data_IF_064376864663
#
_entry.id   IF_064376864663
#
_cell.length_a   1.000
_cell.length_b   1.000
_cell.length_c   1.000
_cell.angle_alpha   90.00
_cell.angle_beta   90.00
_cell.angle_gamma   90.00
#
_symmetry.space_group_name_H-M   'P 1'
#
loop_
_entity.id
_entity.type
_entity.pdbx_description
1 polymer ?
#
# COMPACT_ATOMS: atom_id res chain seq x y z
N UNK A 1 54.76 1.18 54.57
CA UNK A 1 54.97 -0.44 54.25
C UNK A 1 55.42 -0.58 52.74
N UNK A 2 56.64 -1.66 52.73
CA UNK A 2 57.51 -1.93 51.94
C UNK A 2 56.75 -2.26 50.29
N UNK A 3 56.70 -2.04 49.18
CA UNK A 3 58.35 -1.85 48.37
C UNK A 3 58.88 -3.28 48.12
N UNK A 4 58.67 -3.64 46.66
CA UNK A 4 59.90 -4.61 45.86
C UNK A 4 59.96 -4.16 44.67
N UNK A 5 61.42 -3.79 44.30
CA UNK A 5 61.61 -3.64 43.04
C UNK A 5 62.18 -4.60 41.96
N UNK A 6 62.22 -5.06 40.59
CA UNK A 6 63.17 -4.33 39.57
C UNK A 6 63.26 -5.03 38.13
N UNK A 7 63.81 -4.41 37.25
CA UNK A 7 64.24 -4.28 35.81
C UNK A 7 64.78 -5.40 35.22
N UNK A 8 64.54 -5.54 33.72
CA UNK A 8 65.69 -5.72 33.24
C UNK A 8 65.19 -6.75 32.16
N UNK A 9 65.59 -6.94 30.34
CA UNK A 9 66.10 -6.02 29.59
C UNK A 9 65.47 -6.56 28.12
N UNK A 10 65.31 -5.78 27.31
CA UNK A 10 65.22 -6.73 25.91
C UNK A 10 66.45 -7.38 25.15
N UNK A 11 66.38 -8.08 23.78
CA UNK A 11 67.15 -7.88 23.06
C UNK A 11 67.00 -7.48 21.44
N UNK A 12 68.01 -6.75 20.80
CA UNK A 12 67.78 -6.29 19.67
C UNK A 12 68.22 -6.90 18.68
N UNK A 13 67.63 -7.05 17.02
CA UNK A 13 67.69 -6.54 15.83
C UNK A 13 68.40 -8.22 15.04
N UNK A 14 67.84 -8.17 13.91
CA UNK A 14 68.50 -7.09 12.83
C UNK A 14 67.59 -6.98 11.79
N UNK A 15 67.79 -5.78 10.70
CA UNK A 15 67.48 -5.23 9.59
C UNK A 15 68.20 -5.99 8.30
N UNK A 16 67.21 -5.98 7.83
CA UNK A 16 67.51 -5.62 5.61
C UNK A 16 68.14 -6.97 5.55
N UNK A 17 67.47 -7.14 3.97
CA UNK A 17 67.23 -6.38 2.88
C UNK A 17 66.41 -6.63 1.77
N UNK A 18 66.42 -5.68 1.38
CA UNK A 18 65.24 -4.99 -0.05
C UNK A 18 65.17 -5.73 -1.33
N UNK A 19 64.80 -7.15 -1.84
CA UNK A 19 64.78 -7.07 -3.22
C UNK A 19 63.38 -6.56 -3.82
N UNK A 20 64.34 -5.85 -5.01
CA UNK A 20 63.31 -4.88 -6.21
C UNK A 20 62.20 -6.10 -6.82
N UNK A 21 60.93 -5.96 -6.92
CA UNK A 21 60.34 -7.06 -8.17
C UNK A 21 59.86 -5.58 -9.15
N UNK A 22 60.03 -5.58 -9.97
CA UNK A 22 59.90 -4.70 -11.04
C UNK A 22 58.76 -4.58 -11.61
N UNK A 23 58.08 -3.43 -11.67
CA UNK A 23 56.87 -3.44 -12.42
C UNK A 23 56.82 -3.34 -14.20
N UNK A 24 55.89 -4.34 -14.85
CA UNK A 24 56.10 -4.07 -16.00
C UNK A 24 54.81 -2.78 -16.70
N UNK A 25 56.06 -2.19 -17.01
CA UNK A 25 55.76 -0.95 -18.51
C UNK A 25 54.10 -1.68 -19.09
N UNK A 26 53.06 -1.18 -19.00
CA UNK A 26 52.44 -1.43 -19.95
C UNK A 26 52.38 0.35 -21.34
N UNK A 27 52.64 0.26 -21.99
CA UNK A 27 52.55 1.65 -23.27
C UNK A 27 51.58 2.23 -23.03
N UNK A 28 51.18 3.44 -23.27
CA UNK A 28 50.45 4.41 -23.16
C UNK A 28 49.95 4.17 -24.43
N UNK A 29 48.84 3.38 -25.65
CA UNK A 29 48.37 3.78 -26.90
C UNK A 29 47.18 4.78 -26.54
N UNK A 30 47.26 5.69 -26.87
CA UNK A 30 46.38 6.73 -27.03
C UNK A 30 45.16 6.43 -28.49
N UNK A 31 44.34 5.45 -27.99
CA UNK A 31 43.26 5.62 -29.31
C UNK A 31 41.65 6.47 -29.12
N UNK A 32 41.72 7.87 -29.52
CA UNK A 32 40.68 8.28 -29.26
C UNK A 32 39.82 7.53 -30.29
N UNK A 33 38.83 7.06 -29.49
CA UNK A 33 37.40 6.24 -29.80
C UNK A 33 36.52 7.27 -29.68
N UNK A 34 35.79 7.95 -29.96
CA UNK A 34 33.99 8.67 -29.50
C UNK A 34 33.48 7.62 -29.45
N UNK A 35 32.95 7.51 -28.56
CA UNK A 35 31.74 7.19 -28.04
C UNK A 35 30.75 7.37 -27.98
N UNK A 36 29.63 7.01 -29.52
CA UNK A 36 28.38 7.32 -29.64
C UNK A 36 27.45 6.35 -28.89
N UNK A 37 27.06 7.55 -27.80
CA UNK A 37 25.70 6.82 -27.00
C UNK A 37 25.12 6.01 -27.67
N UNK A 38 24.91 4.80 -27.80
CA UNK A 38 23.21 4.13 -27.83
C UNK A 38 22.17 4.86 -27.18
N UNK A 39 21.45 5.23 -28.61
CA UNK A 39 20.07 5.79 -28.43
C UNK A 39 19.03 4.52 -27.97
N UNK A 40 18.50 4.51 -26.03
CA UNK A 40 17.37 3.82 -26.14
C UNK A 40 16.06 4.38 -26.94
N UNK A 41 15.97 3.85 -28.10
CA UNK A 41 14.68 3.78 -28.42
C UNK A 41 13.73 3.59 -27.68
N UNK A 42 12.93 4.41 -26.70
CA UNK A 42 11.75 4.43 -25.69
C UNK A 42 10.59 3.16 -26.33
N UNK A 43 10.73 2.00 -25.79
CA UNK A 43 9.85 1.31 -25.83
C UNK A 43 8.51 1.35 -25.22
N UNK A 44 7.38 1.25 -26.06
CA UNK A 44 6.01 2.17 -25.91
C UNK A 44 5.03 1.32 -24.73
N UNK A 45 4.21 1.59 -24.21
CA UNK A 45 3.54 0.99 -23.13
C UNK A 45 3.11 -0.16 -23.99
N UNK A 46 3.75 -1.18 -23.44
CA UNK A 46 3.22 -2.65 -23.77
C UNK A 46 1.95 -2.81 -22.50
N UNK A 47 0.38 -3.23 -23.49
CA UNK A 47 -0.52 -3.10 -23.30
C UNK A 47 -0.73 -4.42 -22.62
N UNK A 48 -1.24 -4.52 -20.88
CA UNK A 48 -0.88 -5.62 -20.75
C UNK A 48 -1.40 -7.32 -21.03
N UNK A 49 0.01 -8.01 -21.36
CA UNK A 49 -0.50 -9.16 -21.76
C UNK A 49 -0.87 -9.58 -20.79
N UNK A 50 -2.19 -10.43 -20.56
CA UNK A 50 -2.45 -11.80 -20.28
C UNK A 50 -0.99 -12.46 -19.79
N UNK A 51 -1.42 -12.53 -18.42
CA UNK A 51 0.38 -13.32 -17.87
C UNK A 51 0.15 -14.93 -18.77
N UNK A 52 1.28 -15.27 -19.81
CA UNK A 52 0.86 -16.17 -20.61
C UNK A 52 0.59 -17.58 -19.81
N UNK A 53 -0.36 -18.75 -20.20
CA UNK A 53 -0.74 -19.54 -19.43
C UNK A 53 -0.17 -20.07 -18.37
N UNK A 54 -0.30 -20.15 -17.18
CA UNK A 54 1.07 -20.61 -16.11
C UNK A 54 1.36 -21.89 -16.12
N UNK A 55 2.30 -22.46 -15.90
CA UNK A 55 3.08 -23.89 -16.07
C UNK A 55 2.10 -24.66 -15.00
N UNK A 56 1.89 -26.12 -15.35
CA UNK A 56 0.82 -26.96 -15.00
C UNK A 56 0.73 -26.53 -13.50
N UNK A 57 -0.43 -27.09 -12.81
CA UNK A 57 -0.30 -27.45 -11.38
C UNK A 57 0.67 -27.97 -10.52
N UNK A 58 1.05 -27.71 -9.85
CA UNK A 58 2.07 -28.52 -8.94
C UNK A 58 1.35 -29.29 -8.50
N UNK A 59 1.97 -30.92 -8.32
CA UNK A 59 1.40 -31.56 -7.73
C UNK A 59 1.18 -31.74 -6.76
N UNK A 60 -0.22 -30.77 -5.94
CA UNK A 60 -0.42 -30.40 -4.55
C UNK A 60 -0.51 -31.61 -4.08
N UNK A 61 0.01 -31.45 -2.00
CA UNK A 61 -0.50 -32.37 -1.19
C UNK A 61 -1.74 -31.88 -0.94
N UNK A 62 -2.70 -32.88 -0.60
CA UNK A 62 -4.42 -32.89 -0.62
C UNK A 62 -5.22 -31.73 0.69
N UNK A 63 -4.14 -31.49 1.69
CA UNK A 63 -4.54 -30.87 3.10
C UNK A 63 -3.89 -29.33 3.37
N UNK A 64 -3.72 -28.52 2.81
CA UNK A 64 -3.49 -27.46 2.88
C UNK A 64 -4.36 -26.51 4.07
N UNK A 65 -5.70 -27.00 4.60
CA UNK A 65 -6.46 -26.48 5.39
C UNK A 65 -7.09 -27.91 6.08
N UNK A 66 -7.30 -27.40 7.34
CA UNK A 66 -8.31 -28.58 8.44
C UNK A 66 -8.74 -28.10 9.04
N UNK A 67 -10.59 -28.40 8.89
CA UNK A 67 -11.43 -27.94 9.93
C UNK A 67 -11.01 -27.84 11.17
N UNK A 68 -11.23 -26.36 11.87
CA UNK A 68 -11.14 -26.63 13.18
C UNK A 68 -12.67 -26.47 14.01
N UNK A 69 -12.90 -27.39 15.28
CA UNK A 69 -13.77 -26.93 15.57
C UNK A 69 -13.70 -26.61 17.29
N UNK A 70 -14.28 -25.53 17.70
CA UNK A 70 -13.95 -24.65 18.76
C UNK A 70 -15.34 -24.46 18.93
N UNK A 71 -15.24 -23.80 20.65
CA UNK A 71 -15.88 -23.62 21.26
C UNK A 71 -16.91 -22.01 20.58
N UNK A 72 -17.48 -21.38 19.80
CA UNK A 72 -17.88 -20.27 19.11
C UNK A 72 -18.06 -18.87 20.18
N UNK A 73 -18.49 -19.58 21.65
CA UNK A 73 -18.10 -18.50 22.47
C UNK A 73 -16.77 -17.99 22.87
N UNK A 74 -16.17 -18.88 22.44
CA UNK A 74 -14.40 -18.19 22.22
C UNK A 74 -14.35 -17.38 21.25
N UNK A 75 -14.98 -17.35 20.37
CA UNK A 75 -14.76 -15.85 19.14
C UNK A 75 -15.82 -15.02 19.44
N UNK A 76 -15.00 -14.01 19.67
CA UNK A 76 -15.79 -12.55 19.88
C UNK A 76 -15.96 -12.03 18.54
N UNK A 77 -16.70 -10.79 18.31
CA UNK A 77 -16.62 -10.09 16.86
C UNK A 77 -15.56 -9.62 16.56
N UNK A 78 -14.58 -8.85 17.52
CA UNK A 78 -13.39 -8.42 17.46
C UNK A 78 -12.19 -9.77 18.09
N UNK A 79 -11.23 -9.61 17.26
CA UNK A 79 -10.14 -10.59 18.11
C UNK A 79 -9.66 -10.19 19.40
N UNK A 80 -9.56 -11.24 19.90
CA UNK A 80 -8.82 -10.73 21.89
C UNK A 80 -7.35 -10.78 21.39
N UNK A 81 -6.43 -10.11 20.75
CA UNK A 81 -5.38 -10.04 20.46
C UNK A 81 -4.67 -9.45 19.27
N UNK A 82 -3.87 -8.65 19.43
CA UNK A 82 -3.28 -7.73 18.31
C UNK A 82 -2.11 -8.40 17.97
N UNK A 83 -1.82 -9.82 18.45
CA UNK A 83 -0.09 -10.25 18.70
C UNK A 83 -0.17 -11.30 17.29
N UNK A 84 0.83 -11.68 16.58
CA UNK A 84 1.13 -12.34 15.76
C UNK A 84 3.04 -13.03 16.30
N UNK A 85 2.91 -14.16 16.97
CA UNK A 85 4.45 -14.78 17.66
C UNK A 85 4.68 -15.19 16.52
N UNK A 86 6.37 -15.26 15.74
CA UNK A 86 7.15 -15.79 14.54
C UNK A 86 8.17 -16.09 15.41
N UNK A 87 7.61 -18.00 15.44
CA UNK A 87 8.62 -18.35 16.30
C UNK A 87 9.84 -19.68 15.31
N UNK A 88 11.09 -19.30 15.69
CA UNK A 88 11.72 -19.62 14.74
C UNK A 88 12.36 -21.09 15.26
N UNK A 89 11.58 -22.05 16.06
CA UNK A 89 12.13 -22.82 16.70
C UNK A 89 13.75 -22.91 17.01
N UNK A 90 14.44 -22.15 17.32
CA UNK A 90 15.90 -22.33 17.45
C UNK A 90 16.34 -22.18 19.45
N UNK A 91 15.73 -21.40 20.03
CA UNK A 91 16.25 -21.34 21.54
C UNK A 91 15.04 -22.04 22.35
N UNK A 92 14.22 -22.70 22.23
CA UNK A 92 12.99 -23.81 22.66
C UNK A 92 12.65 -25.09 22.39
N UNK A 93 12.11 -25.79 22.91
CA UNK A 93 11.94 -27.14 22.67
C UNK A 93 10.70 -26.89 21.86
N UNK A 94 10.09 -26.89 20.65
CA UNK A 94 9.28 -27.02 19.74
C UNK A 94 8.72 -27.99 19.51
N UNK A 95 8.34 -28.11 20.91
CA UNK A 95 6.81 -29.27 21.06
C UNK A 95 5.70 -28.87 21.04
N UNK A 96 5.07 -29.58 20.14
CA UNK A 96 3.33 -29.40 19.79
C UNK A 96 2.69 -30.57 20.45
N UNK A 97 1.86 -30.42 21.46
CA UNK A 97 0.82 -31.68 21.42
C UNK A 97 -0.10 -31.51 21.07
N UNK A 98 -1.04 -32.40 20.97
CA UNK A 98 -2.04 -32.88 20.46
C UNK A 98 -3.28 -32.23 20.89
N UNK A 99 -3.96 -31.65 20.46
CA UNK A 99 -5.59 -30.97 21.38
C UNK A 99 -6.25 -29.60 20.33
N UNK A 100 -7.03 -29.30 20.92
CA UNK A 100 -7.67 -27.87 20.08
C UNK A 100 -6.36 -26.69 20.41
N UNK A 101 -6.30 -26.12 19.11
CA UNK A 101 -5.88 -25.42 19.02
C UNK A 101 -5.28 -24.23 20.23
N UNK A 102 -4.05 -23.84 20.68
CA UNK A 102 -3.78 -23.05 21.58
C UNK A 102 -2.44 -22.52 22.38
N UNK A 103 -2.26 -21.33 21.65
CA UNK A 103 -0.42 -20.90 21.55
C UNK A 103 -0.42 -20.02 23.18
N UNK A 104 -1.62 -20.13 24.05
CA UNK A 104 -1.40 -19.70 25.05
C UNK A 104 -0.94 -20.77 26.23
N UNK A 105 -0.32 -21.75 25.67
CA UNK A 105 0.02 -22.80 26.67
C UNK A 105 1.63 -23.00 26.20
N UNK A 106 1.94 -24.07 27.33
CA UNK A 106 3.88 -24.34 26.82
C UNK A 106 3.84 -25.83 27.66
N UNK A 107 3.74 -26.83 26.77
CA UNK A 107 4.37 -26.64 25.09
C UNK A 107 2.41 -25.98 24.47
N UNK A 108 2.89 -25.73 22.94
CA UNK A 108 1.64 -25.52 22.45
C UNK A 108 0.29 -26.83 21.99
N UNK A 109 -0.75 -26.42 22.03
CA UNK A 109 -1.64 -27.14 21.71
C UNK A 109 -2.11 -26.58 20.01
N UNK A 110 -2.07 -28.55 19.20
CA UNK A 110 -2.34 -28.12 18.13
C UNK A 110 -3.80 -29.23 17.40
N UNK A 111 -4.46 -28.96 16.53
CA UNK A 111 -4.84 -30.07 16.49
C UNK A 111 -4.81 -30.35 14.96
N UNK A 112 -3.83 -30.15 14.50
CA UNK A 112 -2.91 -30.57 13.36
C UNK A 112 -2.08 -31.50 13.11
N UNK A 113 -2.14 -31.70 14.52
CA UNK A 113 -0.28 -32.91 14.84
C UNK A 113 0.21 -32.59 16.25
N UNK A 114 1.20 -33.49 16.39
CA UNK A 114 1.80 -33.64 17.62
C UNK A 114 3.42 -33.95 17.38
N UNK A 115 4.52 -33.42 18.15
CA UNK A 115 5.96 -33.95 18.06
C UNK A 115 6.79 -32.67 18.22
N UNK A 116 7.75 -32.45 17.88
CA UNK A 116 9.05 -31.54 18.40
C UNK A 116 9.57 -31.44 16.72
N UNK A 117 8.92 -29.85 16.92
CA UNK A 117 9.88 -29.77 15.43
C UNK A 117 11.16 -29.40 15.28
N UNK A 118 12.07 -29.71 14.51
CA UNK A 118 13.61 -29.22 13.84
C UNK A 118 13.14 -27.89 13.85
N UNK A 119 14.48 -26.95 14.26
CA UNK A 119 15.03 -25.87 14.18
C UNK A 119 14.65 -25.35 12.67
N UNK A 120 14.49 -24.22 12.57
CA UNK A 120 14.44 -23.17 11.17
C UNK A 120 15.84 -23.48 10.65
N UNK A 121 16.26 -23.92 9.66
CA UNK A 121 17.48 -24.21 8.90
C UNK A 121 18.81 -23.47 8.13
N UNK A 122 17.58 -22.19 7.59
CA UNK A 122 17.57 -20.66 7.15
C UNK A 122 18.77 -19.86 8.25
N UNK A 123 19.42 -19.33 7.68
CA UNK A 123 20.40 -18.06 8.33
C UNK A 123 20.12 -17.04 8.68
N UNK A 124 20.50 -16.16 9.87
CA UNK A 124 19.17 -15.17 10.49
C UNK A 124 19.36 -13.95 9.43
N UNK A 125 20.01 -13.88 8.60
CA UNK A 125 19.70 -12.92 7.43
C UNK A 125 18.60 -13.19 6.60
N UNK A 126 18.27 -14.31 6.23
CA UNK A 126 16.46 -15.07 5.47
C UNK A 126 15.47 -14.80 6.80
N UNK A 127 16.13 -14.93 7.82
CA UNK A 127 15.06 -15.11 8.96
C UNK A 127 14.33 -13.76 9.11
N UNK A 128 15.64 -12.71 8.80
CA UNK A 128 15.59 -11.23 9.23
C UNK A 128 14.56 -10.62 8.01
N UNK A 129 14.63 -11.27 6.97
CA UNK A 129 13.79 -10.73 5.37
C UNK A 129 12.49 -11.65 5.83
N UNK A 130 12.69 -12.52 6.42
CA UNK A 130 10.68 -13.27 6.30
C UNK A 130 10.04 -12.29 7.49
N UNK A 131 10.85 -11.96 8.54
CA UNK A 131 10.10 -11.52 9.81
C UNK A 131 9.80 -10.06 9.21
N UNK A 132 11.13 -8.85 8.54
CA UNK A 132 10.43 -7.88 7.95
C UNK A 132 9.56 -8.03 6.93
N UNK A 133 9.01 -9.13 6.52
CA UNK A 133 8.18 -9.12 5.48
C UNK A 133 6.81 -9.39 5.72
N UNK A 134 6.90 -10.45 7.00
CA UNK A 134 5.34 -10.59 8.11
C UNK A 134 4.76 -8.68 8.64
N UNK A 135 6.09 -8.58 9.02
CA UNK A 135 5.61 -6.84 9.48
C UNK A 135 5.29 -6.31 8.49
N UNK A 136 5.57 -6.35 7.56
CA UNK A 136 5.03 -5.19 6.01
C UNK A 136 3.87 -5.79 5.66
N UNK A 137 3.43 -6.79 5.38
CA UNK A 137 2.08 -8.00 5.53
C UNK A 137 0.96 -6.89 6.19
N UNK A 138 1.20 -7.06 7.09
CA UNK A 138 0.69 -7.11 8.42
C UNK A 138 0.27 -5.66 8.93
N UNK A 139 1.22 -4.77 8.83
CA UNK A 139 1.23 -3.30 9.27
C UNK A 139 0.05 -2.50 8.72
N UNK A 140 -0.74 -3.10 7.66
CA UNK A 140 -1.53 -2.10 7.38
C UNK A 140 -2.94 -2.51 8.34
N UNK A 141 -2.99 -3.74 9.00
CA UNK A 141 -3.89 -3.70 9.65
C UNK A 141 -3.28 -3.71 11.69
N UNK A 142 -4.08 -3.60 12.27
CA UNK A 142 -3.91 -3.25 13.93
C UNK A 142 -2.65 -4.64 14.49
N UNK A 143 -2.00 -4.99 13.97
CA UNK A 143 -1.48 -6.18 14.08
C UNK A 143 0.37 -6.21 14.12
N UNK A 144 0.62 -6.45 15.29
CA UNK A 144 1.90 -6.27 15.72
C UNK A 144 2.42 -7.86 15.83
N UNK A 145 3.62 -7.69 15.09
CA UNK A 145 4.80 -9.05 14.69
C UNK A 145 5.75 -9.04 15.71
N UNK A 146 5.98 -10.23 16.32
CA UNK A 146 6.67 -10.41 17.06
C UNK A 146 7.82 -11.59 17.05
N UNK A 147 8.98 -11.51 17.68
CA UNK A 147 9.90 -13.18 17.38
C UNK A 147 10.33 -13.00 18.86
N UNK A 148 9.12 -12.08 20.10
CA UNK A 148 9.40 -12.54 21.77
C UNK A 148 7.99 -13.15 21.48
N UNK A 149 8.67 -14.15 22.56
CA UNK A 149 7.19 -15.54 23.32
C UNK A 149 6.28 -14.27 23.91
N UNK A 150 4.61 -14.68 23.51
CA UNK A 150 3.95 -13.69 24.60
C UNK A 150 3.69 -14.75 26.21
N UNK A 151 4.16 -15.51 26.14
CA UNK A 151 3.91 -16.41 27.36
C UNK A 151 2.75 -16.92 27.24
N UNK A 152 1.62 -16.70 28.10
CA UNK A 152 0.20 -17.02 28.29
C UNK A 152 -0.83 -15.72 27.68
N UNK A 153 -0.10 -14.82 27.44
CA UNK A 153 -0.91 -14.06 26.89
C UNK A 153 -1.72 -14.25 25.41
N UNK A 154 -3.05 -14.02 25.43
CA UNK A 154 -3.97 -13.87 23.95
C UNK A 154 -2.67 -13.69 22.71
N UNK A 155 -2.25 -14.49 22.08
CA UNK A 155 -1.74 -14.20 20.35
C UNK A 155 -1.77 -15.44 19.29
N UNK A 156 -2.08 -15.42 18.19
CA UNK A 156 -1.75 -16.42 17.49
C UNK A 156 0.01 -16.50 17.19
N UNK A 157 0.08 -17.75 16.61
CA UNK A 157 1.52 -18.62 17.15
C UNK A 157 1.49 -18.84 15.50
N UNK A 158 2.95 -18.52 15.00
CA UNK A 158 3.10 -19.32 13.51
C UNK A 158 4.80 -20.12 14.13
N UNK A 159 4.45 -21.47 13.96
CA UNK A 159 5.78 -22.08 14.40
C UNK A 159 6.39 -22.51 12.47
N UNK A 160 7.61 -21.72 12.81
CA UNK A 160 8.40 -22.18 11.24
C UNK A 160 9.88 -22.86 11.42
N UNK A 161 9.82 -23.68 10.83
CA UNK A 161 11.12 -24.65 10.98
C UNK A 161 10.44 -26.20 11.12
N UNK A 162 11.18 -27.23 11.33
CA UNK A 162 10.49 -28.79 10.90
C UNK A 162 10.56 -28.98 10.09
N UNK A 163 9.32 -30.30 9.51
CA UNK A 163 9.20 -30.89 8.35
C UNK A 163 7.94 -31.77 8.73
N UNK A 164 6.93 -31.76 7.70
CA UNK A 164 5.45 -32.12 8.22
C UNK A 164 5.53 -33.41 8.83
N UNK A 165 6.41 -34.05 8.25
CA UNK A 165 6.60 -35.77 8.97
C UNK A 165 6.61 -35.88 10.53
N UNK A 166 7.23 -34.59 11.39
CA UNK A 166 7.57 -34.09 12.77
C UNK A 166 6.44 -33.86 13.61
N UNK A 167 5.29 -34.15 12.75
CA UNK A 167 4.01 -33.44 13.19
C UNK A 167 3.17 -34.96 12.87
N UNK A 168 3.47 -35.92 12.37
CA UNK A 168 2.39 -36.74 11.81
C UNK A 168 1.93 -36.68 10.70
N UNK A 169 1.94 -35.44 9.72
CA UNK A 169 1.78 -35.11 8.23
C UNK A 169 2.21 -35.88 6.82
N UNK A 170 2.15 -35.39 5.79
CA UNK A 170 2.68 -35.81 4.67
C UNK A 170 3.84 -35.26 4.15
N UNK A 171 4.63 -35.63 3.50
CA UNK A 171 5.82 -35.32 2.52
C UNK A 171 5.08 -33.94 2.18
N UNK A 172 5.55 -32.98 1.54
CA UNK A 172 5.91 -31.80 0.29
C UNK A 172 4.34 -30.70 1.07
N UNK A 173 4.06 -30.79 2.20
CA UNK A 173 3.45 -29.61 2.43
C UNK A 173 4.50 -28.95 3.24
N UNK A 174 3.95 -27.52 2.77
CA UNK A 174 5.05 -25.89 2.88
C UNK A 174 4.44 -25.21 3.94
N UNK A 175 2.88 -25.39 4.41
CA UNK A 175 2.44 -24.85 5.26
C UNK A 175 1.08 -25.30 5.44
N UNK A 176 0.64 -25.43 6.78
CA UNK A 176 -1.05 -25.62 7.43
C UNK A 176 -1.14 -25.51 8.83
N UNK A 177 -2.73 -24.91 8.18
CA UNK A 177 -3.86 -23.96 9.29
C UNK A 177 -4.65 -24.91 9.34
N UNK A 178 -5.17 -24.51 11.50
CA UNK A 178 -6.37 -24.96 11.54
C UNK A 178 -7.70 -24.13 10.00
N UNK A 179 -9.05 -24.67 10.07
CA UNK A 179 -9.46 -23.41 9.67
C UNK A 179 -11.09 -23.69 10.04
N UNK A 180 -12.16 -22.40 9.91
CA UNK A 180 -13.19 -22.33 10.34
C UNK A 180 -13.91 -20.83 9.58
N UNK A 181 -15.00 -21.45 9.69
CA UNK A 181 -15.86 -20.15 9.45
C UNK A 181 -16.52 -19.45 10.76
N UNK A 182 -16.35 -19.63 11.94
CA UNK A 182 -16.10 -18.19 12.75
C UNK A 182 -15.35 -17.38 12.47
N UNK A 183 -15.49 -15.94 13.16
CA UNK A 183 -14.83 -14.97 12.32
C UNK A 183 -13.11 -15.16 12.45
N UNK A 184 -13.09 -15.81 13.69
CA UNK A 184 -11.54 -16.43 13.60
C UNK A 184 -11.30 -17.36 14.49
N UNK A 185 -10.16 -18.08 14.18
CA UNK A 185 -9.74 -19.04 15.80
C UNK A 185 -8.78 -18.78 16.79
N UNK A 186 -9.40 -18.49 18.09
CA UNK A 186 -8.58 -17.97 19.39
C UNK A 186 -7.27 -18.50 19.30
N UNK A 187 -6.21 -18.01 19.36
CA UNK A 187 -5.14 -18.47 20.48
C UNK A 187 -4.44 -19.53 19.07
N UNK A 188 -4.51 -19.23 17.86
CA UNK A 188 -4.44 -20.66 16.36
C UNK A 188 -3.22 -20.11 16.22
N UNK A 189 -2.58 -21.97 16.28
CA UNK A 189 -1.34 -22.33 16.34
C UNK A 189 -1.01 -22.55 14.57
N UNK A 190 -0.18 -22.36 13.98
CA UNK A 190 0.18 -22.14 12.25
C UNK A 190 1.52 -22.97 12.23
N UNK A 191 1.37 -23.57 11.16
CA UNK A 191 3.03 -24.03 10.72
C UNK A 191 3.74 -23.61 9.49
N UNK A 192 4.31 -23.63 8.82
CA UNK A 192 5.33 -23.63 7.91
C UNK A 192 6.36 -23.88 8.03
N UNK A 193 6.54 -25.39 7.48
CA UNK A 193 7.77 -26.52 6.93
C UNK A 193 9.20 -25.57 6.71
N UNK A 194 10.23 -25.98 6.64
CA UNK A 194 11.64 -25.79 6.71
C UNK A 194 11.99 -26.74 5.46
N UNK A 195 10.94 -26.38 4.00
CA UNK A 195 10.84 -26.98 2.93
C UNK A 195 11.22 -26.16 1.68
N UNK A 196 10.89 -25.00 2.13
CA UNK A 196 11.19 -23.66 0.96
C UNK A 196 12.79 -23.27 0.57
N UNK A 197 13.90 -23.95 1.34
CA UNK A 197 14.72 -23.31 1.08
C UNK A 197 15.92 -21.58 1.38
N UNK A 198 16.34 -21.02 0.76
CA UNK A 198 16.71 -20.09 0.92
C UNK A 198 16.08 -18.90 -0.02
N UNK A 199 14.45 -18.87 0.12
CA UNK A 199 12.97 -18.19 -0.08
C UNK A 199 12.27 -17.49 0.70
N UNK A 200 13.12 -16.46 1.48
CA UNK A 200 12.18 -15.52 2.35
C UNK A 200 11.27 -15.28 2.04
N UNK A 201 10.92 -14.40 0.73
CA UNK A 201 9.39 -14.47 0.40
C UNK A 201 8.17 -15.39 0.23
N UNK A 202 8.87 -16.65 -0.29
CA UNK A 202 8.12 -17.37 -0.76
C UNK A 202 7.72 -18.09 1.36
N UNK A 203 8.37 -18.07 2.48
CA UNK A 203 8.21 -18.68 3.21
C UNK A 203 7.55 -17.81 3.98
N UNK A 204 7.44 -16.11 3.39
CA UNK A 204 6.38 -15.16 4.49
C UNK A 204 5.25 -15.53 3.48
N UNK A 205 5.30 -15.66 2.33
CA UNK A 205 4.15 -15.50 1.73
C UNK A 205 3.47 -17.16 2.36
N UNK A 206 3.59 -17.91 2.34
CA UNK A 206 3.56 -19.29 2.96
C UNK A 206 3.12 -18.86 4.97
N UNK A 207 3.55 -17.95 5.42
CA UNK A 207 3.58 -17.52 6.98
C UNK A 207 2.03 -16.73 6.61
N UNK A 208 2.01 -16.21 6.11
CA UNK A 208 1.14 -14.89 5.87
C UNK A 208 -0.64 -15.87 5.27
N UNK A 209 -0.35 -16.61 4.45
CA UNK A 209 -1.27 -17.21 3.80
C UNK A 209 -1.87 -18.35 5.11
N UNK A 210 -1.13 -19.10 5.76
CA UNK A 210 -1.64 -19.99 6.99
C UNK A 210 -2.14 -19.42 8.54
N UNK A 211 -1.69 -18.09 8.26
CA UNK A 211 -2.61 -17.39 9.88
C UNK A 211 -3.69 -16.73 9.08
N UNK A 212 -3.53 -16.57 7.80
CA UNK A 212 -5.00 -15.72 7.18
C UNK A 212 -5.99 -17.24 7.25
N UNK A 213 -5.94 -17.97 7.27
CA UNK A 213 -6.67 -19.16 7.31
C UNK A 213 -7.63 -19.21 8.65
N UNK A 214 -6.64 -19.03 9.59
CA UNK A 214 -7.36 -18.89 11.12
C UNK A 214 -8.25 -17.63 10.90
N UNK A 215 -8.34 -16.73 9.91
CA UNK A 215 -9.18 -15.52 10.01
C UNK A 215 -10.58 -16.03 9.09
N UNK A 216 -10.55 -16.92 8.54
CA UNK A 216 -11.70 -17.38 7.80
C UNK A 216 -11.21 -17.25 6.36
N UNK A 217 -10.41 -16.47 5.89
CA UNK A 217 -9.89 -16.43 4.38
C UNK A 217 -9.01 -17.92 3.57
N UNK A 218 -10.68 -17.67 2.35
CA UNK A 218 -10.08 -19.13 1.46
C UNK A 218 -8.89 -18.61 0.31
N UNK A 219 -8.39 -19.46 -0.17
CA UNK A 219 -7.14 -19.36 -1.32
C UNK A 219 -8.21 -18.59 -2.35
N UNK A 220 -7.27 -17.88 -2.83
CA UNK A 220 -7.60 -16.99 -4.18
C UNK A 220 -6.92 -16.37 -4.75
N UNK A 221 -7.22 -16.10 -6.57
CA UNK A 221 -6.32 -16.72 -7.66
C UNK A 221 -5.60 -15.28 -8.21
N UNK A 222 -5.19 -14.39 -6.86
CA UNK A 222 -4.40 -12.97 -7.25
C UNK A 222 -3.43 -13.31 -7.24
N UNK A 223 -2.64 -13.57 -7.94
CA UNK A 223 -0.80 -13.90 -7.56
C UNK A 223 -0.35 -13.04 -6.94
N UNK A 224 -0.50 -11.50 -6.63
CA UNK A 224 0.44 -10.90 -5.69
C UNK A 224 -0.33 -11.06 -4.14
N UNK A 225 -1.59 -11.67 -4.08
CA UNK A 225 -2.14 -11.77 -2.72
C UNK A 225 -1.03 -13.31 -2.49
N UNK A 226 -1.20 -13.30 -0.62
CA UNK A 226 -0.49 -14.43 -0.22
C UNK A 226 -1.37 -15.90 -0.15
N UNK A 227 -2.84 -15.50 -0.06
CA UNK A 227 -3.48 -16.61 -0.64
C UNK A 227 -3.94 -17.25 -1.59
N UNK A 228 -2.46 -17.50 -2.24
CA UNK A 228 -2.63 -18.05 -3.73
C UNK A 228 -1.15 -18.60 -4.15
N UNK A 229 -1.94 -19.54 -5.19
CA UNK A 229 -0.78 -20.54 -5.06
C UNK A 229 -0.08 -20.29 -6.48
N UNK A 230 -0.81 -19.26 -6.88
CA UNK A 230 -0.30 -18.99 -8.06
C UNK A 230 1.19 -18.18 -8.05
N UNK A 231 2.22 -18.58 -8.93
CA UNK A 231 3.30 -17.84 -9.58
C UNK A 231 3.51 -16.45 -9.38
N UNK A 232 4.62 -15.95 -8.28
CA UNK A 232 4.40 -14.46 -8.41
C UNK A 232 5.68 -14.34 -8.26
N UNK A 233 6.19 -12.95 -8.57
CA UNK A 233 7.70 -12.47 -8.24
C UNK A 233 7.76 -11.54 -7.34
N UNK A 234 8.35 -11.49 -6.24
CA UNK A 234 8.40 -10.26 -5.68
C UNK A 234 7.34 -10.46 -4.22
N UNK A 235 7.56 -9.27 -3.40
CA UNK A 235 6.18 -9.31 -2.16
C UNK A 235 5.16 -9.25 -2.79
N UNK A 236 4.07 -10.41 -1.74
CA UNK A 236 2.62 -10.33 -1.96
C UNK A 236 2.31 -9.80 -0.53
N UNK A 237 1.25 -8.95 -1.19
CA UNK A 237 0.12 -8.36 -0.07
C UNK A 237 -1.36 -8.90 -0.12
N UNK A 238 -2.01 -8.62 1.04
CA UNK A 238 -3.28 -9.18 0.86
C UNK A 238 -4.28 -8.08 0.06
N UNK A 239 -4.54 -8.36 -1.12
CA UNK A 239 -5.19 -7.38 -2.10
C UNK A 239 -6.97 -6.73 -1.80
N UNK A 240 -6.86 -5.32 -1.59
CA UNK A 240 -8.39 -4.65 -0.89
C UNK A 240 -9.08 -4.69 -2.27
N UNK A 241 -9.86 -6.35 -3.28
CA UNK A 241 -10.17 -6.11 -3.81
C UNK A 241 -10.91 -7.35 -3.54
N UNK A 242 -12.25 -7.63 -4.24
CA UNK A 242 -12.83 -8.74 -4.50
C UNK A 242 -12.59 -9.69 -5.49
N UNK A 243 -11.37 -10.65 -4.80
CA UNK A 243 -11.02 -11.97 -5.63
C UNK A 243 -11.75 -13.05 -5.54
N UNK A 244 -11.79 -13.44 -6.72
CA UNK A 244 -12.31 -15.19 -7.02
C UNK A 244 -11.49 -16.36 -6.32
N UNK A 245 -12.25 -16.95 -5.43
CA UNK A 245 -11.44 -18.42 -4.18
C UNK A 245 -11.31 -19.19 -5.25
N UNK A 246 -9.94 -19.68 -4.77
CA UNK A 246 -9.21 -20.37 -6.05
C UNK A 246 -8.22 -20.75 -5.86
N UNK A 247 -7.30 -21.15 -7.02
CA UNK A 247 -5.69 -21.73 -7.25
C UNK A 247 -5.13 -22.87 -6.44
N UNK A 248 -6.14 -23.43 -5.69
CA UNK A 248 -5.68 -24.83 -5.33
C UNK A 248 -6.41 -26.44 -5.11
N UNK A 249 -7.04 -25.79 -6.29
CA UNK A 249 -7.29 -27.25 -7.10
C UNK A 249 -6.71 -28.34 -7.14
N UNK A 250 -7.07 -29.27 -7.17
CA UNK A 250 -6.31 -30.76 -7.60
C UNK A 250 -6.77 -31.19 -8.79
N UNK A 251 -5.92 -31.97 -9.47
CA UNK A 251 -6.11 -32.73 -10.21
C UNK A 251 -7.94 -33.36 -10.90
N UNK A 252 -8.52 -33.50 -9.64
CA UNK A 252 -10.03 -33.86 -9.81
C UNK A 252 -11.26 -32.68 -9.68
N UNK A 253 -10.21 -31.58 -10.09
CA UNK A 253 -11.44 -30.29 -9.84
C UNK A 253 -11.48 -29.76 -8.75
N UNK A 254 -11.26 -30.27 -7.19
CA UNK A 254 -11.34 -30.03 -5.88
C UNK A 254 -10.77 -29.04 -5.11
N UNK A 255 -11.31 -28.16 -4.78
CA UNK A 255 -10.47 -27.48 -3.73
C UNK A 255 -9.76 -28.30 -2.49
N UNK A 256 -8.65 -27.94 -0.90
CA UNK A 256 -8.81 -28.57 0.12
C UNK A 256 -10.11 -29.19 0.80
N UNK A 257 -10.91 -28.31 0.43
CA UNK A 257 -12.13 -28.68 1.75
C UNK A 257 -13.16 -29.46 0.93
N UNK A 258 -12.90 -30.05 -0.74
CA UNK A 258 -13.88 -31.12 -1.28
C UNK A 258 -15.07 -30.35 -2.13
N UNK A 259 -14.91 -28.66 -2.42
CA UNK A 259 -15.37 -27.89 -3.52
C UNK A 259 -15.35 -27.79 -4.67
N UNK A 260 -16.10 -28.59 -5.18
CA UNK A 260 -16.04 -28.35 -6.87
C UNK A 260 -15.48 -27.15 -7.24
N UNK A 261 -14.75 -27.43 -8.04
CA UNK A 261 -13.62 -26.27 -8.86
C UNK A 261 -14.11 -26.30 -10.31
N UNK A 262 -14.14 -24.79 -10.97
CA UNK A 262 -15.38 -24.91 -12.04
C UNK A 262 -13.91 -23.71 -12.87
N UNK A 263 -14.61 -22.79 -14.07
CA UNK A 263 -13.86 -21.89 -14.28
C UNK A 263 -12.97 -22.16 -15.60
N UNK A 264 -12.33 -21.89 -16.71
CA UNK A 264 -11.20 -22.38 -17.94
C UNK A 264 -10.18 -23.76 -17.50
N UNK A 265 -9.93 -23.17 -16.53
CA UNK A 265 -8.48 -23.50 -15.55
C UNK A 265 -8.99 -24.78 -14.41
N UNK A 266 -10.60 -24.96 -14.26
CA UNK A 266 -10.83 -25.56 -13.17
C UNK A 266 -9.81 -25.27 -11.97
N UNK A 267 -9.39 -23.68 -11.46
CA UNK A 267 -9.05 -23.09 -10.09
C UNK A 267 -9.59 -22.50 -9.74
N UNK A 268 -11.35 -22.12 -9.82
CA UNK A 268 -11.75 -21.39 -9.22
C UNK A 268 -13.32 -21.96 -8.25
N UNK A 269 -13.20 -21.76 -7.04
CA UNK A 269 -14.48 -22.27 -6.78
C UNK A 269 -15.49 -21.22 -5.64
N UNK A 270 -16.08 -21.65 -5.43
CA UNK A 270 -17.14 -20.77 -4.37
C UNK A 270 -16.51 -20.67 -2.95
N UNK A 271 -16.18 -19.31 -2.37
CA UNK A 271 -15.65 -19.47 -1.28
C UNK A 271 -16.20 -20.32 0.38
N UNK A 272 -14.88 -21.12 1.00
CA UNK A 272 -15.65 -21.48 1.60
C UNK A 272 -16.29 -21.34 2.85
N UNK A 273 -16.40 -20.16 3.45
CA UNK A 273 -17.18 -19.26 4.32
C UNK A 273 -18.05 -17.91 3.56
N UNK A 274 -17.96 -18.06 2.36
CA UNK A 274 -19.14 -17.03 1.61
C UNK A 274 -20.29 -17.66 1.62
N UNK A 275 -20.78 -18.51 2.19
CA UNK A 275 -22.12 -18.80 1.93
C UNK A 275 -22.96 -19.10 0.28
N UNK A 276 -21.84 -19.18 -0.26
CA UNK A 276 -22.15 -19.33 -1.90
C UNK A 276 -21.30 -18.43 -2.44
N UNK A 277 -20.93 -17.03 -1.93
CA UNK A 277 -20.00 -15.78 -2.47
C UNK A 277 -19.09 -16.74 -3.60
N UNK A 278 -18.67 -16.15 -4.87
CA UNK A 278 -17.29 -16.21 -5.52
C UNK A 278 -16.18 -15.81 -5.21
N UNK A 279 -16.22 -14.79 -4.38
CA UNK A 279 -15.06 -13.41 -4.17
C UNK A 279 -15.02 -13.48 -2.70
N UNK A 280 -14.07 -13.21 -1.94
CA UNK A 280 -13.36 -12.57 -1.08
C UNK A 280 -12.70 -11.50 -0.84
N UNK A 281 -12.76 -10.40 -0.06
CA UNK A 281 -11.91 -9.67 -0.25
C UNK A 281 -10.95 -9.71 1.46
N UNK A 282 -10.10 -9.87 1.24
CA UNK A 282 -8.69 -10.51 2.55
C UNK A 282 -8.85 -9.71 3.34
N UNK A 283 -8.46 -7.91 2.51
CA UNK A 283 -8.15 -6.72 3.54
C UNK A 283 -9.54 -6.52 3.91
N UNK A 284 -10.43 -6.56 3.39
CA UNK A 284 -11.94 -6.07 4.20
C UNK A 284 -12.15 -7.17 5.43
N UNK A 285 -11.92 -8.69 5.26
CA UNK A 285 -11.88 -9.55 6.31
C UNK A 285 -10.75 -9.29 7.34
N UNK A 286 -9.63 -9.27 7.21
CA UNK A 286 -8.28 -8.90 8.38
C UNK A 286 -9.09 -7.56 9.19
N UNK A 287 -9.39 -6.41 8.34
CA UNK A 287 -9.53 -4.68 8.73
C UNK A 287 -11.08 -4.78 10.12
N UNK A 288 -11.91 -6.07 9.27
CA UNK A 288 -13.28 -6.47 10.27
C UNK A 288 -12.72 -6.61 11.24
N UNK A 289 -11.61 -7.81 11.70
CA UNK A 289 -10.72 -8.07 13.06
C UNK A 289 -10.00 -7.76 13.46
N UNK A 290 -9.41 -6.79 13.30
CA UNK A 290 -8.42 -5.97 14.11
C UNK A 290 -8.84 -4.77 13.94
N UNK A 291 -9.43 -4.07 13.05
CA UNK A 291 -9.59 -2.78 12.87
C UNK A 291 -8.43 -2.23 11.89
N UNK A 292 -8.57 -0.74 11.41
CA UNK A 292 -7.07 -0.34 10.60
C UNK A 292 -5.78 -0.56 11.04
N UNK A 293 -4.87 -0.90 11.22
CA UNK A 293 -3.81 -0.47 11.66
C UNK A 293 -3.06 1.18 11.81
N UNK A 294 -4.19 1.68 11.52
CA UNK A 294 -3.40 3.36 11.76
C UNK A 294 -2.72 3.52 10.36
N UNK A 295 -2.59 3.39 9.38
CA UNK A 295 -1.33 2.58 8.32
C UNK A 295 -2.38 4.43 7.49
N UNK A 296 -0.90 5.25 7.49
CA UNK A 296 -1.64 6.50 6.96
C UNK A 296 -1.31 6.86 5.91
N UNK A 297 -2.57 6.89 4.89
CA UNK A 297 -2.82 7.05 3.72
C UNK A 297 -1.38 7.90 2.96
N UNK A 298 -0.99 7.73 1.79
CA UNK A 298 -0.02 8.27 0.75
C UNK A 298 0.22 9.53 1.00
N UNK A 299 1.23 10.29 1.74
CA UNK A 299 1.42 11.97 1.03
C UNK A 299 2.12 11.86 -0.62
N UNK A 300 1.12 12.58 -0.97
CA UNK A 300 1.31 12.44 -2.59
C UNK A 300 1.66 14.24 -2.68
N UNK A 301 2.69 14.60 -3.34
CA UNK A 301 3.26 16.03 -4.36
C UNK A 301 3.24 15.87 -5.55
N UNK A 302 2.47 16.80 -6.16
CA UNK A 302 2.82 17.34 -7.35
C UNK A 302 3.90 17.86 -8.02
N UNK A 303 5.11 17.71 -7.84
CA UNK A 303 6.49 18.66 -8.01
C UNK A 303 6.51 18.99 -9.93
N UNK A 304 6.00 18.60 -10.40
CA UNK A 304 5.48 18.92 -11.91
C UNK A 304 4.42 19.19 -12.88
N UNK A 305 3.65 19.67 -13.29
CA UNK A 305 3.35 21.43 -13.04
C UNK A 305 3.43 21.83 -12.01
N UNK A 306 3.66 23.16 -11.95
CA UNK A 306 3.33 23.77 -10.22
C UNK A 306 1.97 24.55 -10.59
N UNK A 307 1.08 24.89 -9.54
CA UNK A 307 -0.02 25.77 -9.75
C UNK A 307 0.50 26.94 -10.36
N UNK A 308 -0.99 27.16 -11.35
CA UNK A 308 -0.75 28.40 -12.53
C UNK A 308 -0.29 28.34 -13.38
N UNK A 309 0.77 27.45 -13.49
CA UNK A 309 1.73 27.07 -14.70
C UNK A 309 0.64 27.06 -15.99
N UNK A 310 1.48 28.07 -17.62
CA UNK A 310 0.51 27.35 -18.39
C UNK A 310 1.21 26.49 -19.11
N UNK A 311 0.49 25.55 -19.50
CA UNK A 311 0.97 23.92 -19.74
C UNK A 311 0.34 23.95 -21.58
N UNK A 312 0.86 23.55 -22.62
CA UNK A 312 0.65 23.12 -23.90
C UNK A 312 -0.14 21.74 -23.67
N UNK A 313 -0.98 21.44 -24.23
CA UNK A 313 -1.82 19.42 -23.97
C UNK A 313 -0.61 19.11 -24.43
N UNK A 314 -0.95 17.56 -23.83
CA UNK A 314 -0.20 16.37 -23.84
C UNK A 314 1.13 16.18 -22.68
N UNK A 315 1.06 17.67 -21.84
CA UNK A 315 2.39 18.26 -20.56
C UNK A 315 2.58 16.54 -19.83
N UNK A 316 3.62 17.15 -19.29
CA UNK A 316 3.99 15.59 -18.40
C UNK A 316 3.91 16.61 -16.99
N UNK A 317 3.51 15.07 -16.03
CA UNK A 317 3.30 15.60 -15.11
C UNK A 317 4.12 14.80 -14.03
N UNK A 318 4.89 15.29 -12.93
CA UNK A 318 5.20 14.04 -12.04
C UNK A 318 5.00 14.20 -10.79
N UNK A 319 5.02 12.95 -10.09
CA UNK A 319 4.44 13.22 -8.65
C UNK A 319 5.60 12.68 -7.93
N UNK A 320 5.85 12.60 -6.70
CA UNK A 320 6.88 12.07 -5.20
C UNK A 320 5.67 11.62 -4.80
N UNK A 321 5.40 10.42 -4.30
CA UNK A 321 4.22 9.62 -3.30
C UNK A 321 5.06 8.63 -2.45
N UNK A 322 5.12 8.86 -1.72
CA UNK A 322 5.45 8.09 -0.33
C UNK A 322 4.26 7.67 0.81
N UNK A 323 4.20 6.82 1.49
CA UNK A 323 3.94 5.98 2.46
C UNK A 323 4.67 5.43 3.52
N UNK A 324 4.16 5.00 4.73
CA UNK A 324 4.44 4.25 5.65
C UNK A 324 5.13 2.68 5.26
N UNK A 325 4.21 2.04 4.78
CA UNK A 325 4.40 1.07 3.98
C UNK A 325 4.69 0.78 3.07
N UNK A 326 3.80 0.96 1.74
CA UNK A 326 4.03 0.72 0.70
C UNK A 326 2.98 1.86 -0.02
N UNK A 327 3.22 2.09 -1.47
CA UNK A 327 2.01 2.28 -2.71
C UNK A 327 1.59 1.52 -3.50
N UNK A 328 0.71 1.27 -3.50
CA UNK A 328 -0.10 0.28 -4.26
C UNK A 328 -0.03 0.77 -6.17
N UNK A 329 -0.67 1.52 -5.88
CA UNK A 329 -1.05 2.50 -7.11
C UNK A 329 -1.08 3.98 -7.23
N UNK A 330 -1.09 4.62 -8.04
CA UNK A 330 -1.08 6.11 -8.33
C UNK A 330 -2.00 6.09 -9.87
N UNK A 331 -3.09 7.26 -9.48
CA UNK A 331 -3.67 7.49 -11.02
C UNK A 331 -3.75 9.32 -11.28
N UNK A 332 -3.37 9.69 -12.08
CA UNK A 332 -3.81 10.85 -12.47
C UNK A 332 -5.36 11.51 -12.99
N UNK A 333 -6.05 12.26 -12.40
CA UNK A 333 -7.12 12.69 -12.81
C UNK A 333 -7.35 14.05 -13.51
N UNK A 334 -7.45 14.88 -14.90
CA UNK A 334 -7.77 16.02 -15.18
C UNK A 334 -9.02 15.88 -15.02
N UNK A 335 -9.59 17.37 -14.42
CA UNK A 335 -11.14 17.59 -14.46
C UNK A 335 -12.58 16.46 -13.87
N UNK A 336 -11.73 15.73 -13.45
CA UNK A 336 -12.09 14.33 -12.82
C UNK A 336 -11.86 13.32 -13.95
N UNK A 337 -11.38 13.27 -15.14
CA UNK A 337 -11.71 11.95 -15.86
C UNK A 337 -10.03 11.29 -15.60
N UNK A 338 -9.87 10.47 -15.64
CA UNK A 338 -8.90 9.42 -15.37
C UNK A 338 -8.02 9.40 -17.06
N UNK A 339 -6.48 9.21 -16.65
CA UNK A 339 -6.01 9.91 -17.54
C UNK A 339 -4.75 8.70 -17.89
N UNK A 340 -4.85 8.48 -16.58
CA UNK A 340 -3.44 6.86 -16.56
C UNK A 340 -3.25 6.80 -15.12
N UNK A 341 -2.31 5.69 -14.88
CA UNK A 341 -2.19 4.73 -13.71
C UNK A 341 -0.50 4.37 -13.80
N UNK A 342 -0.24 4.22 -12.51
CA UNK A 342 1.55 4.18 -12.25
C UNK A 342 1.17 3.16 -10.96
N UNK A 343 2.01 2.54 -11.09
CA UNK A 343 2.07 0.88 -9.65
C UNK A 343 3.06 1.26 -8.71
N UNK A 344 4.41 1.75 -9.78
CA UNK A 344 5.80 1.98 -9.51
C UNK A 344 6.29 3.89 -9.86
N UNK A 345 7.25 3.86 -8.80
CA UNK A 345 8.09 4.88 -8.93
C UNK A 345 8.85 4.92 -10.29
N UNK A 346 9.26 6.04 -10.85
CA UNK A 346 8.60 7.55 -10.94
C UNK A 346 7.65 7.44 -11.21
N UNK A 347 6.86 8.04 -10.48
CA UNK A 347 4.99 8.23 -11.19
C UNK A 347 5.09 9.50 -11.64
N UNK A 348 5.54 9.34 -13.12
CA UNK A 348 4.85 10.43 -14.11
C UNK A 348 3.83 9.85 -15.22
N UNK A 349 3.37 10.63 -15.65
CA UNK A 349 1.95 11.14 -16.69
C UNK A 349 2.26 11.71 -17.32
N UNK A 350 1.54 11.49 -18.73
CA UNK A 350 1.37 12.13 -19.71
C UNK A 350 -0.03 12.61 -19.90
N UNK A 351 -0.62 14.20 -19.46
CA UNK A 351 -1.64 14.64 -19.49
C UNK A 351 -2.23 14.80 -20.74
N UNK A 352 -3.91 14.91 -21.05
CA UNK A 352 -4.25 14.50 -22.47
C UNK A 352 -4.02 15.61 -23.72
N UNK A 353 -3.88 14.85 -24.43
CA UNK A 353 -3.04 15.57 -25.97
C UNK A 353 -4.61 16.44 -26.17
N UNK A 354 -5.54 16.43 -26.81
CA UNK A 354 -7.05 17.21 -26.12
C UNK A 354 -7.36 17.21 -25.54
N UNK A 355 -6.72 19.15 -24.94
CA UNK A 355 -6.94 19.57 -24.01
C UNK A 355 -7.81 21.53 -24.00
N UNK A 356 -8.72 21.55 -23.81
CA UNK A 356 -9.32 22.96 -24.00
C UNK A 356 -8.95 24.14 -23.82
N UNK A 357 -8.46 25.11 -24.52
CA UNK A 357 -7.77 26.58 -23.47
C UNK A 357 -8.77 26.76 -22.20
N UNK A 358 -8.12 26.41 -20.82
CA UNK A 358 -8.71 27.60 -20.10
C UNK A 358 -8.13 26.96 -18.48
N UNK A 359 -8.53 27.11 -17.73
CA UNK A 359 -8.23 25.95 -16.32
C UNK A 359 -8.53 25.11 -16.25
N UNK A 360 -8.01 24.07 -16.20
CA UNK A 360 -7.28 22.79 -15.41
C UNK A 360 -7.18 22.23 -14.39
N UNK A 361 -8.19 21.16 -13.27
CA UNK A 361 -7.90 20.71 -12.75
C UNK A 361 -7.09 19.33 -12.25
N UNK A 362 -6.11 19.29 -11.96
CA UNK A 362 -5.06 18.07 -11.98
C UNK A 362 -5.28 17.46 -10.49
N UNK A 363 -5.27 16.37 -10.52
CA UNK A 363 -5.58 15.63 -9.14
C UNK A 363 -4.51 13.98 -9.31
N UNK A 364 -3.02 14.14 -8.37
CA UNK A 364 -3.00 12.58 -8.01
C UNK A 364 -3.47 12.02 -7.20
N UNK A 365 -3.51 11.29 -7.37
CA UNK A 365 -4.20 10.00 -6.10
C UNK A 365 -3.22 8.97 -5.98
N UNK A 366 -2.60 8.73 -4.58
CA UNK A 366 -1.48 7.51 -4.46
C UNK A 366 -2.64 6.62 -3.64
N UNK A 367 -3.06 5.55 -3.75
CA UNK A 367 -3.40 4.43 -2.87
C UNK A 367 -2.46 3.34 -2.24
N UNK A 368 -2.32 3.46 -1.20
CA UNK A 368 -1.62 2.66 0.02
C UNK A 368 -2.29 1.06 -0.59
N UNK A 369 -1.94 -0.04 0.17
CA UNK A 369 -2.05 -1.30 -0.40
C UNK A 369 -3.04 -1.91 0.50
N UNK A 370 -3.84 -0.80 1.17
CA UNK A 370 -5.27 -0.90 1.97
C UNK A 370 -6.37 0.03 0.96
N UNK A 371 -5.69 0.06 -0.31
CA UNK A 371 -6.95 1.28 -0.88
C UNK A 371 -6.95 2.56 -0.34
N UNK A 372 -6.23 3.02 0.64
CA UNK A 372 -6.84 4.28 1.22
C UNK A 372 -6.04 5.13 0.15
N UNK A 373 -7.18 6.43 -0.21
CA UNK A 373 -6.05 7.53 -0.96
C UNK A 373 -5.12 8.84 0.02
N UNK A 374 -4.35 8.83 -0.51
CA UNK A 374 -3.32 9.39 -0.81
C UNK A 374 -3.36 11.19 -1.70
N UNK A 375 -3.82 12.39 -2.00
CA UNK A 375 -4.05 12.97 -2.49
C UNK A 375 -3.33 14.64 -2.44
N UNK A 376 -2.94 14.77 -3.84
CA UNK A 376 -2.44 16.00 -4.19
C UNK A 376 -3.36 16.96 -5.42
N UNK A 377 -4.01 18.09 -5.46
CA UNK A 377 -4.39 19.28 -6.15
C UNK A 377 -4.05 19.94 -6.52
N UNK A 378 -3.80 19.87 -8.08
CA UNK A 378 -3.36 21.94 -8.41
C UNK A 378 -4.25 22.60 -9.85
N UNK A 379 -4.20 23.58 -9.98
CA UNK A 379 -4.74 23.83 -11.05
C UNK A 379 -3.61 24.43 -12.35
N UNK A 380 -3.80 24.31 -13.79
CA UNK A 380 -2.28 24.36 -14.29
C UNK A 380 -3.62 25.46 -15.64
N UNK A 381 -3.02 25.98 -16.69
CA UNK A 381 -3.88 26.76 -17.58
C UNK A 381 -3.68 26.56 -19.10
N UNK A 382 -4.34 26.06 -19.71
CA UNK A 382 -3.81 25.65 -21.18
C UNK A 382 -4.02 26.53 -21.87
N UNK A 383 -3.78 27.03 -22.96
CA UNK A 383 -3.86 27.90 -24.10
C UNK A 383 -3.14 29.01 -23.28
N UNK A 384 -3.43 30.31 -24.61
CA UNK A 384 -2.75 31.81 -23.85
C UNK A 384 -3.95 32.22 -22.89
N UNK A 385 -3.05 32.63 -21.58
CA UNK A 385 -4.29 33.42 -20.91
C UNK A 385 -4.98 34.32 -21.08
N UNK A 386 -6.60 34.27 -21.31
CA UNK A 386 -7.37 35.50 -22.49
C UNK A 386 -6.65 36.70 -22.11
N UNK A 387 -6.22 36.93 -23.13
CA UNK A 387 -6.07 38.66 -23.22
C UNK A 387 -7.11 39.71 -22.70
N UNK A 388 -7.22 40.13 -22.14
CA UNK A 388 -8.33 41.27 -22.08
C UNK A 388 -8.20 41.83 -23.05
N UNK A 389 -9.91 41.82 -24.30
CA UNK A 389 -9.87 42.67 -25.22
C UNK A 389 -10.21 43.93 -24.62
N UNK A 390 -8.99 45.30 -25.14
CA UNK A 390 -9.12 46.31 -24.66
C UNK A 390 -10.90 46.67 -25.60
N UNK A 391 -11.73 47.40 -24.38
CA UNK A 391 -13.12 47.68 -24.47
C UNK A 391 -12.81 48.99 -25.49
N UNK A 392 -12.74 48.79 -27.11
CA UNK A 392 -12.59 49.87 -28.07
C UNK A 392 -13.82 50.98 -27.85
N UNK A 393 -13.07 52.10 -26.82
CA UNK A 393 -13.97 53.27 -26.95
C UNK A 393 -14.39 53.64 -27.94
N UNK A 394 -15.88 53.52 -28.32
CA UNK A 394 -16.45 54.15 -29.33
C UNK A 394 -16.18 55.49 -29.01
N UNK A 395 -15.57 55.98 -30.40
CA UNK A 395 -15.41 57.82 -30.35
C UNK A 395 -16.27 58.29 -30.28
N UNK A 396 -17.09 59.05 -29.06
CA UNK A 396 -17.55 60.32 -29.49
C UNK A 396 -17.61 60.92 -30.55
N UNK A 397 -17.93 61.47 -31.38
CA UNK A 397 -17.74 63.29 -32.54
C UNK A 397 -17.20 63.65 -31.41
N UNK A 398 -16.59 64.76 -32.35
CA UNK A 398 -16.31 65.80 -31.42
C UNK A 398 -17.61 66.84 -31.76
N UNK A 399 -17.82 67.78 -30.52
CA UNK A 399 -19.23 68.74 -30.81
C UNK A 399 -18.60 70.07 -31.79
N UNK A 400 -19.70 70.05 -33.40
CA UNK A 400 -19.31 71.16 -33.57
C UNK A 400 -19.12 72.54 -33.02
N UNK A 401 -17.99 73.50 -33.21
CA UNK A 401 -18.23 75.04 -32.82
C UNK A 401 -19.11 75.58 -33.04
N UNK A 402 -19.81 76.36 -32.32
CA UNK A 402 -20.92 77.40 -32.44
C UNK A 402 -20.68 78.37 -31.41
N UNK A 403 -20.43 79.54 -31.49
CA UNK A 403 -19.85 80.69 -31.19
C UNK A 403 -21.24 81.61 -30.69
N UNK A 404 -21.53 81.63 -29.43
CA UNK A 404 -22.33 82.59 -28.73
C UNK A 404 -22.26 83.58 -27.34
N UNK A 405 -21.75 84.93 -27.58
CA UNK A 405 -21.28 85.93 -26.74
C UNK A 405 -22.01 86.07 -25.62
N UNK A 406 -21.10 86.58 -24.13
CA UNK A 406 -21.37 87.91 -23.43
C UNK A 406 -21.83 86.81 -22.18
N UNK A 407 -21.73 86.76 -20.86
CA UNK A 407 -21.48 87.89 -20.29
C UNK A 407 -20.47 87.06 -18.79
N UNK A 408 -19.37 87.87 -18.22
CA UNK A 408 -19.02 88.07 -17.05
C UNK A 408 -19.37 89.22 -15.89
N UNK A 409 -19.94 88.96 -14.61
CA UNK A 409 -18.69 88.78 -14.17
C UNK A 409 -18.28 88.29 -12.42
N UNK A 410 -17.17 87.72 -12.04
CA UNK A 410 -16.46 87.79 -10.74
C UNK A 410 -17.44 86.78 -9.28
N UNK A 411 -16.59 85.95 -8.51
CA UNK A 411 -14.90 86.91 -8.29
C UNK A 411 -14.90 85.37 -7.17
N UNK A 412 -13.64 85.33 -7.14
CA UNK A 412 -12.74 84.64 -5.79
C UNK A 412 -11.54 84.33 -6.03
N UNK A 413 -10.05 85.27 -5.97
CA UNK A 413 -8.99 84.68 -5.64
C UNK A 413 -8.24 83.11 -5.30
N UNK A 414 -6.95 83.70 -5.45
CA UNK A 414 -5.79 82.94 -5.15
C UNK A 414 -5.48 81.81 -4.35
N UNK A 415 -4.69 80.64 -5.06
CA UNK A 415 -3.56 80.12 -4.56
C UNK A 415 -3.43 79.33 -3.35
N UNK A 416 -2.78 78.43 -3.33
CA UNK A 416 -1.41 77.78 -3.51
C UNK A 416 -1.85 76.05 -3.23
N UNK A 417 -1.23 75.15 -4.10
CA UNK A 417 -0.24 73.62 -3.61
C UNK A 417 -0.49 73.13 -2.23
N UNK A 418 -0.53 71.34 -2.92
CA UNK A 418 -0.01 70.57 -2.55
C UNK A 418 -0.60 69.71 -2.08
N UNK A 419 -0.15 68.22 -2.78
CA UNK A 419 -0.07 66.69 -2.70
C UNK A 419 -0.80 65.99 -1.87
N UNK A 420 -1.49 64.91 -2.00
CA UNK A 420 -1.26 63.97 -2.11
C UNK A 420 -2.50 62.33 -2.33
N UNK A 421 -1.99 61.35 -2.78
CA UNK A 421 -2.29 60.28 -3.17
C UNK A 421 -3.48 59.64 -3.30
N UNK A 422 -3.67 59.23 -4.54
CA UNK A 422 -4.83 57.55 -4.93
C UNK A 422 -4.32 56.48 -5.31
N UNK A 423 -3.80 55.63 -4.85
CA UNK A 423 -3.55 54.32 -5.57
C UNK A 423 -4.91 53.64 -6.18
N UNK A 424 -4.09 52.92 -7.16
CA UNK A 424 -5.42 52.30 -8.09
C UNK A 424 -4.73 51.23 -8.08
N UNK A 425 -5.83 50.08 -7.49
CA UNK A 425 -6.23 48.84 -7.23
C UNK A 425 -6.69 48.84 -8.24
N UNK A 426 -6.39 47.26 -9.18
CA UNK A 426 -6.88 46.92 -10.25
C UNK A 426 -7.48 45.68 -9.67
N UNK A 427 -8.33 45.42 -10.59
CA UNK A 427 -9.54 44.29 -10.01
C UNK A 427 -9.60 44.03 -11.05
N UNK A 428 -9.73 43.04 -11.58
CA UNK A 428 -9.88 42.11 -12.59
C UNK A 428 -11.52 41.49 -12.20
N UNK A 429 -12.65 41.87 -13.40
CA UNK A 429 -13.83 40.86 -13.68
C UNK A 429 -13.80 40.03 -14.19
N UNK A 430 -13.85 38.87 -14.37
CA UNK A 430 -14.15 37.74 -15.28
C UNK A 430 -15.22 37.04 -14.66
N UNK A 431 -16.74 37.06 -14.70
CA UNK A 431 -17.92 36.08 -14.49
C UNK A 431 -17.64 35.63 -15.17
N UNK A 432 -17.66 33.95 -15.36
CA UNK A 432 -18.71 32.87 -15.62
C UNK A 432 -19.90 33.11 -15.74
N UNK A 433 -20.88 32.42 -16.70
CA UNK A 433 -22.13 32.13 -16.09
C UNK A 433 -22.53 31.55 -15.29
N UNK A 434 -23.42 31.89 -14.28
CA UNK A 434 -23.83 31.28 -13.37
C UNK A 434 -25.31 30.43 -13.45
N UNK A 435 -25.11 28.83 -13.54
CA UNK A 435 -26.20 28.02 -13.14
C UNK A 435 -27.13 28.28 -12.21
N UNK A 436 -28.17 28.25 -12.60
CA UNK A 436 -30.01 28.74 -12.24
C UNK A 436 -30.16 27.38 -11.29
N UNK A 437 -29.86 27.22 -9.80
CA UNK A 437 -31.03 25.99 -9.13
C UNK A 437 -31.19 26.76 -8.69
N UNK A 438 -32.77 26.37 -8.66
CA UNK A 438 -33.66 27.12 -7.68
C UNK A 438 -33.64 26.85 -6.17
N UNK A 439 -33.20 27.48 -4.99
CA UNK A 439 -33.60 26.93 -3.84
C UNK A 439 -34.73 26.79 -3.23
N UNK A 440 -35.22 25.18 -2.62
CA UNK A 440 -36.11 25.13 -1.90
C UNK A 440 -36.13 26.23 0.02
N UNK A 441 -37.16 26.56 -0.42
CA UNK A 441 -37.24 27.09 1.49
C UNK A 441 -37.20 26.41 2.65
N UNK A 442 -36.08 26.70 3.72
CA UNK A 442 -36.06 26.33 4.42
C UNK A 442 -37.11 26.81 5.63
N UNK A 443 -37.57 26.14 6.26
CA UNK A 443 -38.88 27.02 7.45
C UNK A 443 -38.22 26.96 8.76
N UNK A 444 -38.84 28.21 9.60
CA UNK A 444 -37.34 28.81 10.83
C UNK A 444 -38.01 27.43 12.14
N UNK A 445 -37.22 27.41 12.83
CA UNK A 445 -36.99 26.69 14.27
C UNK A 445 -37.35 27.72 15.32
N UNK A 446 -38.90 27.25 15.95
CA UNK A 446 -38.86 27.91 17.07
C UNK A 446 -38.78 27.28 18.17
N UNK A 447 -37.77 27.94 19.69
CA UNK A 447 -37.86 26.97 20.58
C UNK A 447 -39.05 27.16 21.55
N UNK A 448 -39.77 26.09 22.20
CA UNK A 448 -39.85 26.09 23.15
C UNK A 448 -39.68 25.67 24.32
N UNK A 449 -40.51 25.82 25.68
CA UNK A 449 -39.66 25.65 26.95
C UNK A 449 -40.44 24.05 27.59
N UNK A 450 -39.09 23.59 28.55
CA UNK A 450 -39.91 22.38 29.67
C UNK A 450 -41.05 22.42 29.85
N UNK A 451 -41.57 21.71 29.96
CA UNK A 451 -43.08 21.08 30.87
C UNK A 451 -42.97 19.58 31.14
N UNK A 452 -43.54 18.99 32.37
CA UNK A 452 -43.66 17.97 33.10
C UNK A 452 -44.57 16.96 32.27
N UNK A 453 -44.34 15.92 32.35
CA UNK A 453 -45.43 14.95 33.53
C UNK A 453 -46.81 14.26 32.45
N UNK A 454 -46.56 12.90 32.39
CA UNK A 454 -47.74 11.71 32.72
C UNK A 454 -48.47 11.20 31.95
N UNK A 455 -48.45 9.79 31.49
CA UNK A 455 -49.21 8.59 31.49
C UNK A 455 -50.19 8.89 30.49
N UNK A 456 -50.73 7.80 29.81
CA UNK A 456 -52.16 7.19 29.44
C UNK A 456 -51.88 6.18 28.04
N UNK A 457 -52.52 5.00 28.38
CA UNK A 457 -52.74 3.92 27.40
C UNK A 457 -53.84 4.01 26.35
N UNK A 458 -53.88 3.21 25.62
CA UNK A 458 -55.14 2.08 24.72
C UNK A 458 -55.47 3.60 23.57
N UNK A 459 -55.34 3.09 22.14
CA UNK A 459 -55.51 1.46 21.62
C UNK A 459 -54.66 0.92 20.35
#
# INVERSE_FOLDING_TARGET
MCATHRVSGSPAVPLRPETRRALPRLAALAGAAALAAPSLAAAGPQPYSVAPALPSPLVRPYTALQWETFDPAAATNEVNSHTIYVHRCVDSDCTVVQGTTNSTTDPVHSSLGHGVLSPFSQGDATWQTVVACMQEVYAPFNVQITEVSPGTAPHFEILIGGRPEEIGLSAGIGGISPFSCMPYIPNSVVFVFDVWGNKPEEICATAAQEVAHSFSLDHCIEPSDPMTYFDYKGRRHYVNAQIQCGSDCDQNHRSPLGVACTGASFQEHPCACGGGAQTQNDVQVISALFGGGGATPPTVKIVSPKIGDTVEPGFSVTAEISDDVAVSSAELRVDGALIGERTAAPYSFTGPAPLADGTHTLEVTGYDNLGAPGRARIQVIVGRPATCKPIARRGSAPPTTAAATASRPASRASARAASAAATTAWAAACAGPASTSTPVAAWPAAARRSARRRSGSHC
#
